data_IF_113946880114
#
_entry.id   IF_113946880114
#
_cell.length_a   1.000
_cell.length_b   1.000
_cell.length_c   1.000
_cell.angle_alpha   90.00
_cell.angle_beta   90.00
_cell.angle_gamma   90.00
#
_symmetry.space_group_name_H-M   'P 1'
#
loop_
_entity.id
_entity.type
_entity.pdbx_description
1 polymer ?
#
# COMPACT_ATOMS: atom_id res chain seq x y z
N UNK A 1 7.03 -18.22 25.89
CA UNK A 1 7.06 -18.61 24.54
C UNK A 1 6.33 -19.85 24.23
N UNK A 2 5.89 -21.06 24.71
CA UNK A 2 5.35 -21.76 24.31
C UNK A 2 3.96 -22.01 24.71
N UNK A 3 3.57 -21.18 26.24
CA UNK A 3 2.46 -20.88 26.82
C UNK A 3 1.48 -20.12 26.16
N UNK A 4 1.81 -18.50 25.47
CA UNK A 4 1.70 -17.52 25.41
C UNK A 4 1.03 -17.88 23.62
N UNK A 5 1.97 -18.22 22.75
CA UNK A 5 1.85 -18.30 21.35
C UNK A 5 0.91 -19.63 20.95
N UNK A 6 0.86 -20.40 22.27
CA UNK A 6 0.45 -22.40 22.03
C UNK A 6 0.89 -22.78 20.90
N UNK A 7 2.28 -22.77 20.69
CA UNK A 7 3.24 -23.37 19.66
C UNK A 7 2.39 -25.16 18.84
N UNK A 8 2.12 -25.41 20.02
CA UNK A 8 2.24 -27.28 19.91
C UNK A 8 0.81 -27.52 19.56
N UNK A 9 -0.50 -26.79 20.12
CA UNK A 9 -1.70 -26.86 19.41
C UNK A 9 -2.31 -26.39 18.06
N UNK A 10 -0.97 -25.77 17.16
CA UNK A 10 -0.90 -25.01 15.88
C UNK A 10 -0.03 -25.82 15.25
N UNK A 11 0.57 -26.91 15.83
CA UNK A 11 1.71 -27.79 15.26
C UNK A 11 2.87 -27.13 14.80
N UNK A 12 3.15 -26.35 15.68
CA UNK A 12 4.83 -25.57 15.35
C UNK A 12 5.60 -25.59 16.26
N UNK A 13 6.62 -25.11 16.27
CA UNK A 13 8.20 -25.13 16.89
C UNK A 13 8.47 -23.86 16.81
N UNK A 14 9.37 -23.37 17.93
CA UNK A 14 10.35 -22.57 18.06
C UNK A 14 10.92 -22.17 16.53
N UNK A 15 11.75 -22.68 15.93
CA UNK A 15 13.02 -22.87 15.52
C UNK A 15 11.98 -22.53 13.88
N UNK A 16 10.63 -23.23 13.91
CA UNK A 16 9.91 -22.90 12.35
C UNK A 16 9.21 -21.62 12.56
N UNK A 17 8.87 -21.06 13.54
CA UNK A 17 8.19 -19.89 13.72
C UNK A 17 9.14 -18.75 13.36
N UNK A 18 10.73 -18.39 13.65
CA UNK A 18 12.10 -18.36 13.68
C UNK A 18 12.30 -18.38 12.13
N UNK A 19 12.20 -19.05 11.44
CA UNK A 19 12.64 -19.20 9.78
C UNK A 19 11.47 -18.69 9.14
N UNK A 20 10.28 -18.95 9.37
CA UNK A 20 9.25 -18.31 8.82
C UNK A 20 9.42 -16.61 8.62
N UNK A 21 9.71 -16.55 10.08
CA UNK A 21 9.60 -14.75 10.36
C UNK A 21 10.61 -14.33 9.48
N UNK A 22 12.19 -15.01 9.51
CA UNK A 22 12.91 -14.33 8.36
C UNK A 22 12.65 -14.43 6.98
N UNK A 23 11.96 -15.40 6.79
CA UNK A 23 11.16 -15.46 5.13
C UNK A 23 10.32 -14.97 4.85
N UNK A 24 9.20 -14.33 5.78
CA UNK A 24 8.77 -13.08 5.72
C UNK A 24 9.26 -11.80 5.17
N UNK A 25 10.20 -11.58 6.98
CA UNK A 25 10.87 -9.88 6.50
C UNK A 25 11.13 -9.74 4.85
N UNK A 26 12.48 -11.21 4.86
CA UNK A 26 13.23 -10.51 3.83
C UNK A 26 12.56 -10.66 2.26
N UNK A 27 10.94 -10.94 2.21
CA UNK A 27 10.14 -10.68 1.33
C UNK A 27 9.64 -9.55 1.28
N UNK A 28 9.48 -8.40 2.35
CA UNK A 28 9.04 -7.27 2.40
C UNK A 28 9.55 -6.48 2.74
N UNK A 29 10.87 -6.72 3.08
CA UNK A 29 12.03 -5.91 3.66
C UNK A 29 12.24 -4.69 2.36
N UNK A 30 11.57 -5.01 1.42
CA UNK A 30 12.01 -3.30 -0.10
C UNK A 30 11.40 -2.34 0.70
N UNK A 31 10.11 -2.88 1.46
CA UNK A 31 9.53 -1.56 1.99
C UNK A 31 10.15 -0.61 2.95
N UNK A 32 11.12 -0.88 4.11
CA UNK A 32 12.09 -0.04 3.87
C UNK A 32 12.67 1.41 3.14
N UNK A 33 12.96 1.20 1.70
CA UNK A 33 13.57 1.58 1.18
C UNK A 33 12.55 2.59 0.20
N UNK A 34 11.68 1.53 -0.10
CA UNK A 34 10.15 2.25 -0.84
C UNK A 34 9.61 3.17 -0.16
N UNK A 35 8.94 2.68 0.91
CA UNK A 35 7.77 3.70 1.47
C UNK A 35 8.66 5.36 1.71
N UNK A 36 9.68 5.17 2.61
CA UNK A 36 10.52 6.47 2.44
C UNK A 36 10.76 7.22 1.13
N UNK A 37 10.94 6.25 -0.09
CA UNK A 37 10.78 6.99 -1.27
C UNK A 37 9.63 7.78 -1.92
N UNK A 38 8.49 7.55 -1.38
CA UNK A 38 7.11 7.57 -1.91
C UNK A 38 6.93 8.87 -0.93
N UNK A 39 6.82 9.00 0.07
CA UNK A 39 6.48 9.95 1.38
C UNK A 39 7.86 11.10 0.91
N UNK A 40 8.52 11.28 0.65
CA UNK A 40 10.02 11.85 0.38
C UNK A 40 9.52 12.92 -0.47
N UNK A 41 8.57 12.41 -1.50
CA UNK A 41 7.96 13.12 -2.55
C UNK A 41 7.24 14.32 -1.82
N UNK A 42 6.61 14.19 -1.10
CA UNK A 42 5.44 15.31 0.00
C UNK A 42 6.50 16.45 0.30
N UNK A 43 7.77 16.05 0.57
CA UNK A 43 8.95 16.97 1.37
C UNK A 43 8.77 16.63 2.61
N UNK A 44 8.80 15.53 2.88
CA UNK A 44 8.77 14.73 3.99
C UNK A 44 10.29 14.38 4.31
N UNK A 45 11.49 14.30 5.31
CA UNK A 45 12.35 13.82 5.87
C UNK A 45 12.58 12.53 5.51
N UNK A 46 13.58 12.07 4.84
CA UNK A 46 13.57 10.21 4.30
C UNK A 46 14.68 9.87 5.43
N UNK A 47 15.20 10.04 6.33
CA UNK A 47 15.85 9.12 7.14
C UNK A 47 14.51 9.05 8.34
N UNK A 48 14.21 9.88 8.57
CA UNK A 48 12.96 10.04 9.66
C UNK A 48 11.75 9.40 8.89
N UNK A 49 11.88 9.50 8.10
CA UNK A 49 10.21 8.59 7.15
C UNK A 49 11.18 6.56 7.25
N UNK A 50 12.27 6.25 6.57
CA UNK A 50 12.81 5.28 7.23
C UNK A 50 12.54 4.92 8.61
N UNK A 51 12.88 5.53 9.75
CA UNK A 51 12.40 5.45 10.99
C UNK A 51 11.24 5.42 11.34
N UNK A 52 10.28 6.01 10.54
CA UNK A 52 9.01 5.94 10.96
C UNK A 52 8.20 4.49 10.42
N UNK A 53 8.46 4.40 9.66
CA UNK A 53 8.19 2.80 8.85
C UNK A 53 8.95 1.96 9.33
N UNK A 54 10.27 1.53 9.84
CA UNK A 54 11.12 0.55 10.83
C UNK A 54 10.16 0.36 12.22
N UNK A 55 9.79 1.49 12.79
CA UNK A 55 8.96 1.56 13.94
C UNK A 55 7.55 1.41 13.70
N UNK A 56 6.91 1.66 12.42
CA UNK A 56 5.35 1.15 12.91
C UNK A 56 5.20 0.06 11.99
N UNK A 57 5.97 -0.73 11.59
CA UNK A 57 6.27 -1.75 10.89
C UNK A 57 6.41 -2.49 11.99
N UNK A 58 7.20 -2.55 13.42
CA UNK A 58 7.57 -3.06 14.60
C UNK A 58 6.36 -3.50 15.31
N UNK A 59 6.16 -2.06 15.20
CA UNK A 59 4.62 -1.77 16.41
C UNK A 59 3.38 -2.80 15.67
N UNK A 60 3.29 -2.71 14.46
CA UNK A 60 1.97 -3.52 13.27
C UNK A 60 2.46 -5.17 13.47
N UNK A 61 3.43 -5.50 13.76
CA UNK A 61 3.66 -6.97 13.96
C UNK A 61 3.46 -7.47 15.39
N UNK A 62 4.02 -6.50 16.54
CA UNK A 62 3.68 -7.15 17.90
C UNK A 62 2.49 -6.76 18.33
N UNK A 63 1.50 -5.62 17.74
CA UNK A 63 0.23 -5.86 17.69
C UNK A 63 -0.80 -6.88 17.28
N UNK A 64 -0.59 -7.47 16.01
CA UNK A 64 -1.16 -8.58 15.48
C UNK A 64 -0.18 -10.25 16.24
N UNK A 65 0.90 -9.68 16.63
CA UNK A 65 1.77 -11.11 17.49
C UNK A 65 0.64 -11.62 18.92
N UNK A 66 0.13 -10.44 19.34
CA UNK A 66 0.15 -10.25 20.86
C UNK A 66 -1.28 -10.04 21.16
N UNK A 67 -2.12 -9.92 20.06
CA UNK A 67 -3.50 -9.52 20.26
C UNK A 67 -4.16 -10.68 19.36
N UNK A 68 -3.81 -10.75 17.86
CA UNK A 68 -4.62 -11.72 17.37
C UNK A 68 -3.93 -12.87 17.30
N UNK A 69 -2.52 -13.42 17.69
CA UNK A 69 -1.50 -14.79 17.69
C UNK A 69 -1.45 -15.44 16.35
N UNK A 70 -1.23 -14.61 14.59
CA UNK A 70 -1.38 -15.30 13.87
C UNK A 70 0.08 -14.47 12.96
N UNK A 71 -0.25 -15.83 11.87
CA UNK A 71 1.73 -15.02 11.38
C UNK A 71 1.33 -14.48 10.72
N UNK A 72 0.92 -12.95 10.45
CA UNK A 72 0.73 -11.93 9.47
C UNK A 72 1.80 -10.71 9.72
N UNK A 73 2.30 -10.12 8.83
CA UNK A 73 3.20 -8.94 9.04
C UNK A 73 2.82 -7.98 8.80
N UNK A 74 2.98 -6.58 9.33
CA UNK A 74 2.27 -5.53 8.89
C UNK A 74 3.23 -4.62 9.18
N UNK A 75 3.43 -3.68 7.48
CA UNK A 75 4.07 -2.65 7.28
C UNK A 75 3.23 -1.49 6.54
N UNK A 76 3.92 0.27 6.99
CA UNK A 76 3.63 0.84 5.91
C UNK A 76 3.03 0.54 4.20
N UNK A 77 1.27 0.45 3.88
CA UNK A 77 0.99 -0.22 2.22
C UNK A 77 1.02 0.28 1.58
N UNK A 78 1.75 0.23 0.63
CA UNK A 78 2.17 0.55 -0.96
C UNK A 78 1.20 1.41 -1.42
N UNK A 79 0.12 0.89 -2.03
CA UNK A 79 -0.98 1.20 -2.41
C UNK A 79 -1.35 2.99 -1.63
N UNK A 80 -1.47 2.69 -0.49
CA UNK A 80 -2.51 3.65 0.35
C UNK A 80 -0.79 4.87 0.38
N UNK A 81 0.60 4.40 0.24
CA UNK A 81 1.56 5.07 -0.20
C UNK A 81 0.79 5.78 -0.88
N UNK A 82 0.76 5.56 -1.75
CA UNK A 82 0.71 6.50 -3.70
C UNK A 82 -0.22 7.14 -2.90
N UNK A 83 -1.63 6.64 -2.70
CA UNK A 83 -2.66 7.74 -2.43
C UNK A 83 -2.28 8.42 -2.05
N UNK A 84 -1.37 8.54 -0.54
CA UNK A 84 -1.21 9.67 0.49
C UNK A 84 -0.47 10.14 -0.56
N UNK A 85 0.45 10.35 -1.32
CA UNK A 85 1.46 10.85 -2.00
C UNK A 85 1.33 11.81 -3.03
N UNK A 86 0.43 10.87 -3.98
CA UNK A 86 0.09 11.63 -5.23
C UNK A 86 -1.23 11.67 -5.57
N UNK A 87 -2.05 11.42 -4.70
CA UNK A 87 -3.48 11.74 -4.86
C UNK A 87 -3.78 12.81 -3.58
N UNK A 88 -3.66 12.29 -2.22
CA UNK A 88 -3.99 13.17 -1.64
C UNK A 88 -3.20 14.74 -1.18
N UNK A 89 -1.65 14.50 -1.24
CA UNK A 89 -0.93 15.63 -1.28
C UNK A 89 -0.86 16.53 -2.55
N UNK A 90 -0.52 15.97 -3.86
CA UNK A 90 -0.23 16.16 -5.34
C UNK A 90 -1.39 16.98 -5.51
N UNK A 91 -2.22 15.97 -5.55
CA UNK A 91 -3.54 15.86 -6.48
C UNK A 91 -4.57 16.92 -5.68
N UNK A 92 -5.26 16.43 -4.67
CA UNK A 92 -5.83 17.41 -3.28
C UNK A 92 -4.94 18.56 -3.14
N UNK A 93 -3.82 18.83 -3.09
CA UNK A 93 -3.23 19.77 -2.81
C UNK A 93 -2.83 20.20 -1.44
N UNK A 94 -3.06 19.01 -0.42
CA UNK A 94 -2.71 19.02 1.09
C UNK A 94 -1.61 18.72 1.62
N UNK A 95 -1.49 19.71 2.50
CA UNK A 95 0.02 19.58 3.17
C UNK A 95 0.29 18.01 3.27
N UNK A 96 1.37 17.62 4.15
CA UNK A 96 1.82 15.90 4.53
C UNK A 96 1.58 15.88 5.95
N UNK A 97 1.23 16.79 6.55
CA UNK A 97 0.67 17.36 7.62
C UNK A 97 -0.76 16.65 7.86
N UNK A 98 -0.90 17.49 6.96
CA UNK A 98 -2.87 17.51 7.13
C UNK A 98 -3.54 15.83 6.22
N UNK A 99 -2.03 15.28 5.34
CA UNK A 99 -2.53 13.83 4.91
C UNK A 99 -2.04 13.11 5.97
N UNK A 100 -1.43 13.13 6.88
CA UNK A 100 -0.96 12.31 8.27
C UNK A 100 -2.78 12.10 9.13
N UNK A 101 -2.89 13.83 9.32
CA UNK A 101 -4.04 14.13 9.95
C UNK A 101 -5.34 13.16 9.23
N UNK A 102 -5.44 13.00 8.14
CA UNK A 102 -6.09 12.45 7.23
C UNK A 102 -5.96 10.95 7.82
N UNK A 103 -4.87 10.46 7.82
CA UNK A 103 -4.70 9.24 7.93
C UNK A 103 -4.53 8.49 8.95
N UNK A 104 -4.53 9.92 10.24
CA UNK A 104 -5.41 9.00 11.62
C UNK A 104 -6.75 9.17 11.55
N UNK A 105 -7.53 9.75 11.26
CA UNK A 105 -8.62 10.00 11.35
C UNK A 105 -9.22 8.32 10.27
N UNK A 106 -8.90 8.48 9.34
CA UNK A 106 -9.15 7.22 8.61
C UNK A 106 -9.09 5.96 9.42
N UNK A 107 -7.73 5.83 10.10
CA UNK A 107 -7.51 4.86 11.20
C UNK A 107 -8.22 4.49 12.51
N UNK A 108 -8.92 6.14 12.67
CA UNK A 108 -9.52 5.99 14.07
C UNK A 108 -10.88 5.23 13.54
N UNK A 109 -11.77 5.70 12.28
CA UNK A 109 -12.09 5.31 11.31
C UNK A 109 -12.55 3.93 11.46
N UNK A 110 -11.41 3.30 10.96
CA UNK A 110 -11.32 1.78 10.73
C UNK A 110 -11.79 0.83 12.11
N UNK A 111 -10.70 1.28 12.77
CA UNK A 111 -10.94 1.41 14.44
C UNK A 111 -12.34 0.93 15.15
N UNK A 112 -13.04 2.17 14.82
CA UNK A 112 -14.40 1.88 15.38
C UNK A 112 -15.09 0.95 14.42
N UNK A 113 -14.99 0.57 12.95
CA UNK A 113 -15.55 -0.15 12.20
C UNK A 113 -15.23 -1.68 12.73
N UNK A 114 -14.18 -2.13 13.02
CA UNK A 114 -13.66 -3.30 13.16
C UNK A 114 -13.80 -3.77 14.49
N UNK A 115 -14.10 -2.80 15.61
CA UNK A 115 -14.84 -3.15 16.57
C UNK A 115 -16.03 -3.11 16.81
N UNK A 116 -16.85 -2.94 16.03
CA UNK A 116 -18.31 -2.34 15.82
C UNK A 116 -19.09 -4.19 15.21
N UNK A 117 -19.93 -4.27 15.90
CA UNK A 117 -20.71 -5.95 14.90
C UNK A 117 -21.30 -5.73 13.85
N UNK A 118 -21.37 -4.53 13.45
CA UNK A 118 -21.67 -4.57 12.12
C UNK A 118 -20.17 -4.38 11.37
N UNK A 119 -18.64 -4.17 11.35
CA UNK A 119 -18.14 -4.90 10.40
C UNK A 119 -18.31 -6.22 9.79
N UNK A 120 -19.02 -7.25 9.49
CA UNK A 120 -19.33 -8.15 8.51
C UNK A 120 -20.38 -7.36 7.53
N UNK A 121 -21.21 -6.73 8.12
CA UNK A 121 -22.05 -6.04 6.99
C UNK A 121 -21.47 -4.73 6.04
N UNK A 122 -20.47 -4.63 6.55
CA UNK A 122 -19.86 -3.25 5.91
C UNK A 122 -18.46 -4.01 5.41
N UNK A 123 -17.50 -5.07 5.82
CA UNK A 123 -16.98 -5.96 4.63
C UNK A 123 -17.88 -6.37 3.55
N UNK A 124 -18.64 -7.00 3.82
CA UNK A 124 -19.93 -7.78 2.23
C UNK A 124 -20.40 -6.78 2.24
N UNK A 125 -20.64 -5.75 2.10
CA UNK A 125 -21.43 -4.37 1.35
C UNK A 125 -20.93 -3.88 -0.33
N UNK A 126 -19.46 -4.34 -0.17
CA UNK A 126 -19.17 -3.85 -1.77
C UNK A 126 -18.77 -5.90 -2.26
N UNK A 127 -19.15 -5.81 -3.59
CA UNK A 127 -19.07 -6.37 -4.54
C UNK A 127 -17.47 -7.28 -4.32
N UNK A 128 -17.67 -8.50 -4.24
CA UNK A 128 -16.40 -9.30 -4.60
C UNK A 128 -15.48 -8.74 -5.97
N UNK A 129 -16.02 -8.99 -6.99
CA UNK A 129 -15.50 -8.34 -8.09
C UNK A 129 -14.95 -6.54 -8.12
N UNK A 130 -15.46 -5.38 -7.42
CA UNK A 130 -15.37 -4.52 -7.07
C UNK A 130 -14.01 -4.21 -6.44
N UNK A 131 -13.95 -5.25 -5.03
CA UNK A 131 -12.42 -5.30 -4.39
C UNK A 131 -11.63 -5.60 -5.20
N UNK A 132 -12.02 -6.73 -5.99
CA UNK A 132 -10.42 -7.24 -6.55
C UNK A 132 -10.21 -6.16 -7.79
N UNK A 133 -11.12 -5.52 -8.61
CA UNK A 133 -10.80 -4.43 -9.31
C UNK A 133 -10.29 -3.52 -8.38
N UNK A 134 -10.87 -2.76 -6.86
CA UNK A 134 -9.89 -1.65 -6.43
C UNK A 134 -8.26 -2.72 -6.33
N UNK A 135 -7.95 -3.46 -6.24
CA UNK A 135 -6.37 -4.23 -6.02
C UNK A 135 -5.89 -3.90 -6.82
N UNK A 136 -6.74 -4.58 -8.05
CA UNK A 136 -5.59 -4.50 -9.46
C UNK A 136 -5.52 -3.12 -9.91
N UNK A 137 -6.76 -2.02 -9.96
CA UNK A 137 -6.47 -1.06 -10.17
C UNK A 137 -5.05 -0.08 -9.50
N UNK A 138 -5.16 -0.61 -8.18
CA UNK A 138 -3.92 0.34 -7.14
C UNK A 138 -2.95 -0.27 -7.55
N UNK A 139 -2.69 -1.77 -8.20
CA UNK A 139 -1.77 -2.24 -8.60
C UNK A 139 -1.32 -1.43 -9.81
N UNK A 140 -1.84 -1.02 -10.34
CA UNK A 140 -1.63 -0.79 -11.96
C UNK A 140 -1.24 0.67 -12.09
N UNK A 141 -1.72 1.38 -10.85
CA UNK A 141 -1.25 2.70 -10.78
C UNK A 141 -0.07 2.36 -9.81
N UNK A 142 0.64 2.10 -9.07
CA UNK A 142 1.34 1.56 -8.36
C UNK A 142 2.52 1.48 -9.60
N UNK A 143 2.34 0.25 -10.64
CA UNK A 143 3.08 -0.06 -11.80
C UNK A 143 3.50 1.43 -12.67
N UNK A 144 2.41 2.05 -13.02
CA UNK A 144 2.32 3.54 -13.28
C UNK A 144 3.58 4.43 -12.64
N UNK A 145 3.49 4.70 -11.14
CA UNK A 145 4.39 5.55 -10.77
C UNK A 145 5.70 4.50 -10.70
N UNK A 146 5.54 3.31 -11.31
CA UNK A 146 7.18 3.19 -10.91
C UNK A 146 8.17 2.91 -12.08
N UNK A 147 7.43 3.03 -13.12
CA UNK A 147 7.32 3.56 -14.95
C UNK A 147 7.95 4.91 -14.57
N UNK A 148 7.18 6.11 -14.18
CA UNK A 148 7.55 7.52 -13.98
C UNK A 148 8.64 7.57 -12.67
N UNK A 149 8.73 6.91 -12.00
CA UNK A 149 10.40 7.03 -11.21
C UNK A 149 11.35 6.36 -12.11
N UNK A 150 10.99 5.50 -12.87
CA UNK A 150 12.42 5.07 -13.63
C UNK A 150 12.60 6.05 -14.98
N UNK A 151 11.65 6.84 -15.11
CA UNK A 151 11.75 7.83 -16.02
C UNK A 151 11.58 7.19 -17.43
N UNK A 152 11.40 5.96 -17.52
CA UNK A 152 11.07 5.06 -18.58
C UNK A 152 9.69 5.83 -19.19
N UNK A 153 8.62 6.38 -17.98
CA UNK A 153 7.19 6.77 -18.92
C UNK A 153 7.33 8.71 -18.52
N UNK A 154 7.69 9.26 -18.97
CA UNK A 154 7.31 10.64 -19.02
C UNK A 154 6.04 11.27 -18.69
N UNK A 155 5.52 12.06 -17.97
CA UNK A 155 4.58 13.33 -18.19
C UNK A 155 4.99 14.40 -18.64
N UNK A 156 4.68 15.03 -19.87
CA UNK A 156 4.67 15.60 -20.95
C UNK A 156 3.75 16.91 -20.14
N UNK A 157 4.01 17.99 -19.48
CA UNK A 157 3.68 19.14 -19.20
C UNK A 157 3.09 20.02 -20.76
N UNK A 158 2.26 21.24 -20.19
CA UNK A 158 2.90 22.50 -21.72
C UNK A 158 4.07 23.13 -22.15
N UNK A 159 3.71 22.79 -23.51
CA UNK A 159 5.18 23.32 -24.28
C UNK A 159 5.09 24.47 -24.94
N UNK A 160 5.82 25.64 -24.21
CA UNK A 160 5.61 26.83 -25.10
C UNK A 160 6.45 26.73 -26.43
N UNK A 161 5.58 26.66 -27.44
CA UNK A 161 6.50 26.81 -28.84
C UNK A 161 6.01 28.43 -29.51
N UNK A 162 6.83 28.84 -29.84
CA UNK A 162 6.73 30.19 -30.71
C UNK A 162 5.63 31.40 -29.62
N UNK A 163 5.65 31.07 -28.92
CA UNK A 163 4.76 32.01 -27.74
C UNK A 163 3.57 31.14 -27.65
N UNK A 164 3.43 30.58 -28.13
CA UNK A 164 2.07 29.70 -27.79
C UNK A 164 2.04 28.38 -26.82
N UNK A 165 0.89 28.73 -26.17
CA UNK A 165 0.83 27.37 -25.16
C UNK A 165 0.06 26.10 -25.83
N UNK A 166 1.24 24.73 -26.66
CA UNK A 166 0.63 23.68 -26.95
C UNK A 166 0.57 23.06 -25.89
N UNK A 167 -1.06 22.94 -25.52
CA UNK A 167 -1.24 22.14 -23.99
C UNK A 167 -1.08 20.50 -24.52
N UNK A 168 0.02 19.92 -24.00
CA UNK A 168 0.15 18.87 -24.33
C UNK A 168 0.21 18.06 -23.03
N UNK A 169 -0.19 18.04 -22.17
CA UNK A 169 -0.81 16.67 -20.90
C UNK A 169 -0.50 15.51 -21.88
N UNK A 170 0.15 14.61 -21.97
CA UNK A 170 0.39 13.07 -22.61
C UNK A 170 1.75 12.45 -21.90
N UNK A 171 1.96 11.18 -21.90
CA UNK A 171 2.65 10.47 -21.27
C UNK A 171 3.42 9.99 -22.77
N UNK A 172 4.72 10.04 -22.52
CA UNK A 172 5.18 9.80 -23.51
C UNK A 172 6.55 8.44 -23.13
N UNK A 173 7.49 8.05 -23.79
CA UNK A 173 8.61 7.25 -23.64
C UNK A 173 9.78 7.85 -23.11
N UNK A 174 10.24 7.88 -22.11
CA UNK A 174 11.32 8.26 -21.93
C UNK A 174 12.44 7.69 -22.46
N UNK A 175 13.71 8.72 -22.78
CA UNK A 175 14.94 8.40 -23.02
C UNK A 175 15.85 7.00 -22.51
N UNK A 176 15.34 5.61 -22.83
CA UNK A 176 15.68 4.70 -22.68
C UNK A 176 16.87 4.52 -22.52
N UNK A 177 17.73 4.66 -23.44
CA UNK A 177 19.46 5.26 -23.04
C UNK A 177 20.30 5.65 -22.80
N UNK A 178 19.34 6.75 -21.58
CA UNK A 178 19.80 7.45 -20.33
C UNK A 178 20.24 6.47 -19.35
N UNK A 179 21.03 7.15 -18.66
CA UNK A 179 21.54 5.74 -17.57
C UNK A 179 20.51 5.54 -16.65
N UNK A 180 19.67 6.57 -16.68
CA UNK A 180 18.52 6.36 -15.38
C UNK A 180 17.67 5.30 -15.95
N UNK A 181 17.10 5.41 -17.05
CA UNK A 181 15.73 4.19 -17.13
C UNK A 181 16.56 2.84 -17.37
N UNK A 182 18.02 3.07 -17.80
CA UNK A 182 18.91 1.84 -18.50
C UNK A 182 18.75 1.21 -16.58
N UNK A 183 19.56 1.51 -15.57
CA UNK A 183 19.64 1.14 -14.89
C UNK A 183 18.25 0.73 -14.38
N UNK A 184 16.97 0.99 -14.44
CA UNK A 184 15.66 0.86 -13.39
C UNK A 184 15.15 -0.16 -14.61
N UNK A 185 15.65 -0.54 -16.02
CA UNK A 185 15.27 -1.61 -16.64
C UNK A 185 16.10 -2.99 -16.53
N UNK A 186 17.43 -2.61 -16.01
CA UNK A 186 18.55 -3.41 -15.45
C UNK A 186 18.22 -4.30 -14.31
N UNK A 187 17.57 -3.58 -13.35
CA UNK A 187 17.51 -3.85 -11.94
C UNK A 187 15.63 -4.55 -12.20
N UNK A 188 15.37 -3.75 -13.15
CA UNK A 188 13.59 -4.84 -13.34
C UNK A 188 13.93 -6.35 -13.87
N UNK A 189 14.83 -6.48 -14.45
CA UNK A 189 15.88 -7.95 -15.41
C UNK A 189 15.94 -8.61 -14.24
N UNK A 190 17.45 -7.99 -13.41
CA UNK A 190 17.79 -9.22 -12.69
C UNK A 190 16.38 -9.40 -11.08
N UNK A 191 15.66 -8.44 -10.63
CA UNK A 191 14.38 -8.57 -9.62
C UNK A 191 13.56 -9.70 -10.83
N UNK A 192 13.01 -10.00 -11.66
CA UNK A 192 12.71 -10.76 -12.64
C UNK A 192 13.48 -12.00 -12.52
N UNK A 193 14.17 -12.19 -12.77
CA UNK A 193 15.04 -13.11 -13.04
C UNK A 193 15.19 -13.72 -11.69
N UNK A 194 15.24 -13.23 -10.42
CA UNK A 194 15.72 -13.57 -8.86
C UNK A 194 14.38 -14.23 -8.32
N UNK A 195 13.36 -13.33 -8.87
CA UNK A 195 11.62 -13.88 -9.11
C UNK A 195 11.34 -15.33 -9.55
N UNK A 196 11.80 -15.28 -10.63
CA UNK A 196 11.66 -16.71 -11.71
C UNK A 196 12.61 -17.79 -11.36
N UNK A 197 13.64 -17.35 -10.46
CA UNK A 197 14.43 -19.11 -9.88
C UNK A 197 14.09 -18.89 -7.96
N UNK A 198 13.05 -18.64 -7.88
CA UNK A 198 12.23 -18.11 -6.60
C UNK A 198 13.01 -17.74 -5.27
N UNK A 199 13.82 -17.09 -5.77
CA UNK A 199 14.81 -16.51 -4.69
C UNK A 199 13.95 -15.86 -3.44
N UNK A 200 14.18 -16.34 -2.19
CA UNK A 200 13.22 -15.44 -1.34
C UNK A 200 13.67 -13.76 -1.09
N UNK A 201 13.09 -13.16 -0.68
CA UNK A 201 13.80 -11.54 -0.90
C UNK A 201 13.93 -11.32 -2.27
N UNK A 202 13.57 -11.13 -3.15
CA UNK A 202 14.02 -11.12 -4.73
C UNK A 202 14.06 -9.77 -4.74
N UNK A 203 12.94 -9.40 -4.26
CA UNK A 203 12.61 -7.29 -4.25
C UNK A 203 13.53 -6.66 -3.59
N UNK A 204 14.36 -6.94 -2.18
CA UNK A 204 15.21 -6.84 -1.79
C UNK A 204 16.60 -6.16 -2.15
N UNK A 205 17.04 -7.58 -2.77
CA UNK A 205 17.98 -8.23 -3.19
C UNK A 205 18.41 -7.62 -4.80
N UNK A 206 16.74 -7.45 -5.65
CA UNK A 206 16.77 -6.50 -6.54
C UNK A 206 17.35 -5.04 -6.43
N UNK A 207 17.13 -4.35 -5.11
CA UNK A 207 17.07 -2.96 -5.18
C UNK A 207 18.65 -3.12 -4.47
N UNK A 208 19.37 -3.34 -3.94
CA UNK A 208 20.56 -3.85 -2.92
C UNK A 208 21.49 -3.72 -4.31
N UNK A 209 20.95 -4.84 -5.38
CA UNK A 209 22.39 -4.98 -6.56
C UNK A 209 21.82 -3.96 -7.81
N UNK A 210 21.08 -3.24 -7.71
CA UNK A 210 20.66 -2.38 -8.79
C UNK A 210 21.27 -0.81 -8.07
N UNK A 211 21.38 -0.61 -7.00
CA UNK A 211 21.89 0.25 -6.08
C UNK A 211 23.64 0.30 -6.23
N UNK A 212 24.36 -1.05 -6.10
CA UNK A 212 25.03 -1.57 -6.80
C UNK A 212 25.63 -0.97 -8.24
N UNK A 213 24.97 -0.97 -8.85
CA UNK A 213 25.05 -1.25 -10.23
C UNK A 213 25.13 0.16 -10.79
N UNK A 214 24.45 0.81 -9.87
CA UNK A 214 24.30 2.37 -9.69
C UNK A 214 25.46 3.26 -9.49
N UNK A 215 26.28 2.77 -8.43
CA UNK A 215 27.69 3.14 -8.62
C UNK A 215 28.36 3.56 -9.68
N UNK A 216 28.81 2.69 -10.73
CA UNK A 216 29.62 3.00 -11.68
C UNK A 216 28.86 3.51 -13.06
N UNK A 217 27.48 4.09 -12.59
CA UNK A 217 26.67 4.69 -13.63
C UNK A 217 26.52 6.44 -13.05
N UNK A 218 26.97 6.59 -11.82
CA UNK A 218 27.02 7.83 -11.09
C UNK A 218 25.71 8.38 -10.89
N UNK A 219 24.73 7.13 -10.38
CA UNK A 219 23.29 7.22 -10.26
C UNK A 219 23.12 7.54 -8.29
N UNK A 220 24.01 6.04 -8.05
CA UNK A 220 24.13 5.85 -6.68
C UNK A 220 25.32 6.73 -5.93
N UNK A 221 25.07 8.07 -5.49
CA UNK A 221 26.11 8.83 -5.09
C UNK A 221 26.33 8.51 -3.29
N UNK A 222 27.52 8.23 -2.98
CA UNK A 222 28.14 8.04 -1.36
C UNK A 222 27.71 9.59 -0.79
N UNK A 223 27.12 9.92 0.13
CA UNK A 223 27.19 11.17 0.72
C UNK A 223 28.11 11.04 1.80
N UNK A 224 28.99 12.46 1.57
CA UNK A 224 30.02 12.54 2.57
C UNK A 224 29.64 12.57 3.88
N UNK A 225 28.64 12.93 4.63
CA UNK A 225 27.94 12.70 5.51
C UNK A 225 27.37 11.74 6.55
N UNK A 226 27.63 10.68 6.11
CA UNK A 226 27.12 9.10 6.70
C UNK A 226 27.17 9.21 8.17
N UNK A 227 28.39 9.56 8.53
CA UNK A 227 28.65 9.76 9.84
C UNK A 227 27.45 10.89 10.65
N UNK A 228 27.22 11.70 9.81
CA UNK A 228 26.58 13.17 11.23
C UNK A 228 25.20 13.12 10.99
N UNK A 229 24.76 12.55 9.75
CA UNK A 229 22.97 11.72 10.07
C UNK A 229 22.42 10.99 11.31
N UNK A 230 22.18 12.16 12.23
CA UNK A 230 21.36 11.70 13.48
C UNK A 230 20.38 10.83 13.29
N UNK A 231 19.62 9.49 13.13
CA UNK A 231 18.71 8.58 13.48
C UNK A 231 17.77 9.32 14.31
N UNK A 232 16.65 9.74 13.50
CA UNK A 232 15.73 10.64 13.97
C UNK A 232 14.38 10.63 13.85
N UNK A 233 13.16 10.72 14.89
CA UNK A 233 11.68 10.19 14.22
C UNK A 233 11.34 11.80 14.17
N UNK A 234 11.75 12.56 14.96
CA UNK A 234 11.14 14.46 15.70
C UNK A 234 10.54 14.75 14.66
N UNK A 235 11.69 14.90 13.20
CA UNK A 235 10.61 15.80 12.00
C UNK A 235 9.21 15.30 11.41
N UNK A 236 9.04 14.00 11.62
CA UNK A 236 7.59 13.66 11.42
C UNK A 236 6.19 13.03 12.25
N UNK A 237 7.47 12.91 13.89
CA UNK A 237 6.61 12.68 15.14
C UNK A 237 5.43 13.40 15.16
N UNK A 238 3.95 13.14 15.22
CA UNK A 238 2.77 13.61 15.70
C UNK A 238 2.79 15.06 15.06
N UNK A 239 3.21 15.09 13.85
CA UNK A 239 3.11 16.68 12.96
C UNK A 239 1.88 16.07 12.32
N UNK A 240 0.62 16.48 12.94
CA UNK A 240 -0.45 16.77 12.37
C UNK A 240 -1.20 18.22 12.18
N UNK A 241 -1.97 18.29 11.71
CA UNK A 241 -2.11 19.85 11.27
C UNK A 241 -3.88 19.95 10.93
N UNK A 242 -4.58 19.92 12.33
CA UNK A 242 -6.34 19.48 12.37
C UNK A 242 -6.76 21.27 11.70
N UNK A 243 -6.33 22.06 11.77
CA UNK A 243 -6.28 23.88 11.63
C UNK A 243 -6.09 23.66 10.39
N UNK A 244 -5.77 23.14 9.87
CA UNK A 244 -5.28 23.74 7.99
C UNK A 244 -5.84 22.82 7.17
N UNK A 245 -6.53 21.43 7.49
CA UNK A 245 -6.96 20.60 6.88
C UNK A 245 -8.65 20.91 6.47
N UNK A 246 -9.58 21.70 7.01
CA UNK A 246 -10.55 21.78 6.08
C UNK A 246 -10.52 23.04 5.25
N UNK A 247 -9.26 23.45 5.18
CA UNK A 247 -8.96 24.82 3.95
C UNK A 247 -9.66 24.30 2.28
N UNK A 248 -9.50 22.84 2.24
CA UNK A 248 -10.00 22.45 0.69
C UNK A 248 -11.40 22.15 1.13
N UNK A 249 -12.01 22.57 2.06
CA UNK A 249 -13.37 21.81 2.23
C UNK A 249 -14.12 21.10 3.44
N UNK A 250 -15.09 20.72 3.39
CA UNK A 250 -14.95 19.55 4.12
C UNK A 250 -15.15 18.37 3.39
N UNK A 251 -15.65 18.29 2.58
CA UNK A 251 -16.31 17.14 1.61
C UNK A 251 -15.16 16.08 1.25
N UNK A 252 -13.73 16.94 0.68
CA UNK A 252 -12.63 16.39 -0.25
C UNK A 252 -12.14 15.52 0.98
N UNK A 253 -11.74 15.72 2.16
CA UNK A 253 -11.68 15.44 3.28
C UNK A 253 -12.02 14.10 3.97
N UNK A 254 -13.70 14.09 3.90
CA UNK A 254 -14.44 12.78 4.20
C UNK A 254 -14.15 11.95 3.25
N UNK A 255 -14.23 12.35 1.87
CA UNK A 255 -13.98 11.21 0.36
C UNK A 255 -12.81 10.64 1.13
N UNK A 256 -11.37 11.36 0.91
CA UNK A 256 -9.92 10.73 1.24
C UNK A 256 -10.09 10.09 2.90
N UNK A 257 -10.66 10.45 4.16
CA UNK A 257 -10.72 9.23 4.80
C UNK A 257 -11.45 8.19 4.41
N UNK A 258 -13.11 8.68 4.04
CA UNK A 258 -13.66 6.98 3.69
C UNK A 258 -12.83 6.10 2.59
N UNK A 259 -11.88 7.02 1.52
CA UNK A 259 -11.20 6.07 0.59
C UNK A 259 -10.00 5.45 1.65
N UNK A 260 -9.34 5.87 2.23
CA UNK A 260 -8.15 5.08 3.06
C UNK A 260 -8.99 4.11 3.93
N UNK A 261 -9.87 4.61 4.84
CA UNK A 261 -10.57 3.52 5.58
C UNK A 261 -11.04 2.10 5.01
N UNK A 262 -11.48 2.35 3.52
CA UNK A 262 -12.22 1.32 3.11
C UNK A 262 -11.30 0.82 2.36
N UNK A 263 -10.20 1.34 1.48
CA UNK A 263 -8.45 0.46 0.61
C UNK A 263 -7.99 -0.22 1.95
N UNK A 264 -7.88 0.54 3.15
CA UNK A 264 -7.05 -0.23 4.27
C UNK A 264 -7.67 -1.57 4.70
N UNK A 265 -8.99 -1.54 4.99
CA UNK A 265 -9.81 -2.69 6.03
C UNK A 265 -9.91 -3.71 4.60
N UNK A 266 -10.04 -3.59 3.17
CA UNK A 266 -10.43 -4.42 2.24
C UNK A 266 -9.10 -4.99 1.64
N UNK A 267 -7.98 -4.34 2.09
CA UNK A 267 -6.65 -4.68 1.71
C UNK A 267 -6.27 -6.00 2.62
N UNK A 268 -6.41 -5.65 3.80
CA UNK A 268 -6.47 -6.31 5.46
C UNK A 268 -7.14 -7.52 5.14
N UNK A 269 -8.49 -7.67 4.36
CA UNK A 269 -9.27 -8.58 5.01
C UNK A 269 -9.02 -9.59 3.58
N UNK A 270 -8.59 -8.65 2.59
CA UNK A 270 -8.38 -9.77 1.30
C UNK A 270 -7.25 -10.64 2.10
N UNK A 271 -6.18 -9.87 2.04
CA UNK A 271 -4.51 -10.61 2.42
C UNK A 271 -4.61 -11.40 3.61
N UNK A 272 -5.29 -11.28 4.23
CA UNK A 272 -5.81 -12.33 5.87
C UNK A 272 -6.44 -13.74 5.22
N UNK A 273 -7.84 -13.36 4.30
CA UNK A 273 -8.67 -14.82 3.74
C UNK A 273 -8.06 -15.46 2.97
N UNK A 274 -7.14 -14.41 1.77
CA UNK A 274 -6.67 -15.12 0.69
C UNK A 274 -5.32 -15.78 1.01
N UNK A 275 -4.40 -15.47 2.07
CA UNK A 275 -3.13 -16.18 2.65
C UNK A 275 -3.49 -17.06 3.07
N UNK A 276 -4.70 -17.15 4.37
CA UNK A 276 -5.41 -18.23 5.10
C UNK A 276 -5.42 -18.70 4.36
N UNK A 277 -6.59 -18.92 4.01
CA UNK A 277 -7.45 -19.80 2.49
C UNK A 277 -6.10 -21.10 1.69
N UNK A 278 -5.12 -20.51 1.17
CA UNK A 278 -4.14 -20.82 0.82
C UNK A 278 -2.93 -22.18 1.86
N UNK A 279 -3.27 -21.58 2.80
CA UNK A 279 -2.23 -22.28 3.96
C UNK A 279 -3.52 -23.59 5.30
N UNK A 280 -4.57 -23.52 4.86
CA UNK A 280 -5.64 -24.10 5.13
C UNK A 280 -5.95 -23.84 6.90
N UNK A 281 -5.74 -22.14 6.61
CA UNK A 281 -6.09 -21.92 8.38
C UNK A 281 -7.45 -21.82 8.35
N UNK A 282 -8.00 -21.90 7.63
CA UNK A 282 -9.45 -21.38 7.90
C UNK A 282 -10.16 -22.19 8.74
N UNK A 283 -11.65 -21.81 9.09
CA UNK A 283 -12.18 -22.85 9.92
C UNK A 283 -13.27 -23.27 9.01
N UNK A 284 -14.36 -23.68 9.22
CA UNK A 284 -15.62 -24.61 8.76
C UNK A 284 -16.25 -23.48 7.96
N UNK A 285 -16.35 -22.52 8.50
CA UNK A 285 -17.32 -21.71 8.11
C UNK A 285 -16.24 -20.46 7.05
N UNK A 286 -15.03 -20.83 6.46
CA UNK A 286 -14.33 -19.94 6.12
C UNK A 286 -14.14 -18.96 6.55
N UNK A 287 -13.88 -18.83 8.12
CA UNK A 287 -13.42 -17.55 8.64
C UNK A 287 -11.84 -17.67 9.27
N UNK A 288 -10.99 -16.57 8.95
CA UNK A 288 -10.00 -17.08 10.11
C UNK A 288 -9.81 -16.63 11.70
N UNK A 289 -9.63 -18.12 12.32
CA UNK A 289 -9.54 -17.71 13.77
C UNK A 289 -8.75 -16.43 14.49
N UNK A 290 -9.45 -15.68 15.09
CA UNK A 290 -8.98 -14.49 15.47
C UNK A 290 -9.21 -13.34 14.47
N UNK A 291 -9.35 -13.69 13.01
CA UNK A 291 -9.54 -12.22 12.13
C UNK A 291 -9.57 -10.83 12.69
N UNK A 292 -11.02 -10.99 13.30
CA UNK A 292 -11.51 -9.96 14.17
C UNK A 292 -10.62 -8.78 15.51
N UNK A 293 -9.37 -9.71 15.54
CA UNK A 293 -8.40 -8.93 16.24
C UNK A 293 -6.92 -8.66 15.60
N UNK A 294 -7.18 -9.22 14.03
CA UNK A 294 -5.78 -9.30 13.16
C UNK A 294 -6.61 -7.57 12.73
N UNK A 295 -7.83 -7.41 12.46
CA UNK A 295 -8.54 -6.28 12.16
C UNK A 295 -8.10 -5.05 12.91
N UNK A 296 -8.14 -5.67 14.46
CA UNK A 296 -8.05 -4.36 15.35
C UNK A 296 -6.95 -3.48 15.18
N UNK A 297 -5.96 -4.60 15.19
CA UNK A 297 -4.48 -4.62 15.15
C UNK A 297 -4.00 -3.87 13.86
N UNK A 298 -4.36 -4.22 13.08
CA UNK A 298 -3.88 -3.59 11.82
C UNK A 298 -4.63 -1.91 11.96
N UNK A 299 -5.86 -1.58 12.65
CA UNK A 299 -6.36 -0.24 12.64
C UNK A 299 -5.73 0.58 13.59
N UNK A 300 -5.47 -0.01 14.46
CA UNK A 300 -4.30 0.08 15.81
C UNK A 300 -3.10 0.97 14.94
N UNK A 301 -2.65 -0.12 14.25
CA UNK A 301 -1.07 0.10 13.85
C UNK A 301 -1.23 1.47 12.64
N UNK A 302 -2.57 1.82 12.15
CA UNK A 302 -2.54 2.45 10.80
C UNK A 302 -2.29 3.61 11.82
N UNK A 303 -2.84 4.09 13.36
CA UNK A 303 -2.99 4.81 13.88
C UNK A 303 -1.77 5.06 14.44
N UNK A 304 -0.88 4.30 14.49
CA UNK A 304 0.42 4.29 15.30
C UNK A 304 1.42 4.83 14.31
N UNK A 305 1.04 4.32 12.90
CA UNK A 305 1.78 4.95 11.67
C UNK A 305 1.67 6.17 11.32
N UNK A 306 0.51 7.11 12.18
CA UNK A 306 -0.17 8.42 11.11
C UNK A 306 0.88 9.15 12.43
N UNK A 307 0.77 8.83 13.80
CA UNK A 307 1.19 9.46 14.71
C UNK A 307 3.10 9.36 14.44
N UNK A 308 3.93 8.29 13.98
CA UNK A 308 5.14 8.20 14.02
C UNK A 308 5.51 8.80 12.47
N UNK A 309 4.19 9.39 11.98
CA UNK A 309 4.86 10.20 10.49
C UNK A 309 4.85 9.01 9.24
N UNK A 310 4.00 8.25 8.92
CA UNK A 310 4.28 7.62 7.95
C UNK A 310 2.63 7.34 7.58
N UNK A 311 2.32 6.43 6.30
CA UNK A 311 0.96 6.21 5.59
C UNK A 311 0.39 5.24 6.60
N UNK A 312 -0.63 4.93 6.07
CA UNK A 312 -1.99 3.40 6.78
C UNK A 312 -0.65 2.32 6.79
N UNK A 313 -0.85 1.66 7.92
CA UNK A 313 -0.17 0.28 8.58
C UNK A 313 -0.81 -0.79 7.99
N UNK A 314 -0.23 -1.74 7.20
CA UNK A 314 -1.90 -2.67 6.53
C UNK A 314 -0.98 -4.32 6.63
N UNK A 315 -2.10 -5.06 6.97
CA UNK A 315 -1.59 -6.48 6.40
C UNK A 315 -0.57 -6.78 5.24
N UNK A 316 0.59 -6.97 5.32
CA UNK A 316 1.17 -7.69 3.88
C UNK A 316 1.11 -9.20 3.87
N UNK A 317 0.62 -8.96 2.10
CA UNK A 317 0.18 -10.58 1.66
C UNK A 317 1.94 -11.78 1.35
N UNK A 318 3.02 -10.65 1.53
CA UNK A 318 4.59 -11.26 1.38
C UNK A 318 4.18 -12.26 2.95
N UNK A 319 3.42 -12.31 3.74
CA UNK A 319 3.71 -12.67 5.26
C UNK A 319 2.74 -14.68 4.71
N UNK A 320 2.28 -14.61 3.37
CA UNK A 320 2.42 -16.11 3.00
C UNK A 320 3.58 -16.79 2.46
N UNK A 321 4.43 -16.42 2.72
CA UNK A 321 5.65 -16.81 2.52
C UNK A 321 6.47 -17.84 3.69
N UNK A 322 6.37 -16.88 4.63
CA UNK A 322 6.85 -17.50 5.79
C UNK A 322 5.26 -18.70 6.22
N UNK A 323 4.57 -18.07 6.01
CA UNK A 323 3.57 -19.43 6.78
C UNK A 323 3.59 -20.75 5.72
N UNK A 324 4.08 -20.49 4.44
CA UNK A 324 4.62 -21.70 3.83
C UNK A 324 5.57 -22.38 4.15
N UNK A 325 6.33 -21.71 4.84
CA UNK A 325 6.89 -21.87 6.05
C UNK A 325 7.50 -22.80 7.08
N UNK A 326 5.79 -22.97 7.25
CA UNK A 326 5.35 -23.21 8.41
C UNK A 326 4.76 -22.44 9.87
N UNK A 327 5.08 -21.59 9.58
CA UNK A 327 4.70 -19.99 10.42
C UNK A 327 3.16 -20.47 10.54
N UNK A 328 2.87 -20.29 11.87
CA UNK A 328 1.42 -20.39 11.86
C UNK A 328 0.44 -19.71 13.44
N UNK A 329 1.82 -18.60 13.85
CA UNK A 329 1.52 -18.34 15.30
C UNK A 329 2.06 -16.71 15.33
N UNK A 330 1.36 -15.80 16.05
CA UNK A 330 2.18 -14.41 16.31
C UNK A 330 3.83 -14.15 16.59
N UNK A 331 4.31 -15.77 16.91
CA UNK A 331 5.73 -15.82 16.92
C UNK A 331 6.47 -15.28 15.74
N UNK A 332 6.11 -15.94 14.91
CA UNK A 332 6.67 -15.47 13.38
C UNK A 332 6.23 -13.84 12.67
N UNK A 333 5.17 -13.15 13.15
CA UNK A 333 5.10 -11.49 13.78
C UNK A 333 6.40 -10.92 14.41
N UNK A 334 6.25 -11.38 15.40
CA UNK A 334 7.36 -10.69 16.28
C UNK A 334 8.89 -11.18 15.51
N UNK A 335 9.47 -11.89 15.31
CA UNK A 335 10.26 -12.11 14.77
C UNK A 335 10.57 -11.09 13.45
N UNK A 336 9.50 -10.93 12.76
CA UNK A 336 9.80 -9.63 11.57
C UNK A 336 9.19 -8.33 11.96
N UNK A 337 8.85 -8.31 13.64
CA UNK A 337 9.02 -7.03 14.03
C UNK A 337 10.27 -6.56 14.41
N UNK A 338 10.91 -8.06 15.87
CA UNK A 338 12.31 -7.53 15.62
C UNK A 338 13.74 -7.45 14.82
N UNK A 339 13.38 -8.01 13.59
CA UNK A 339 13.94 -7.31 12.40
C UNK A 339 14.16 -6.04 11.64
N UNK A 340 12.31 -5.49 11.93
CA UNK A 340 12.22 -4.05 11.50
C UNK A 340 13.00 -3.32 12.70
N UNK A 341 13.30 -3.33 14.02
CA UNK A 341 13.60 -2.53 14.85
C UNK A 341 15.22 -2.65 14.24
N UNK A 342 15.54 -3.55 14.40
CA UNK A 342 17.03 -3.63 13.93
C UNK A 342 17.18 -3.20 12.74
N UNK A 343 16.64 -3.37 11.52
CA UNK A 343 16.78 -2.43 9.81
C UNK A 343 17.31 -1.07 10.35
N UNK A 344 16.33 0.06 11.66
CA UNK A 344 16.92 0.98 12.10
C UNK A 344 18.20 1.56 12.05
N UNK A 345 19.16 0.65 12.25
CA UNK A 345 20.55 1.11 12.33
C UNK A 345 21.14 1.26 10.96
N UNK A 346 20.56 1.09 9.49
CA UNK A 346 20.54 1.36 8.49
C UNK A 346 20.03 2.69 7.61
N UNK A 347 19.51 3.14 8.35
CA UNK A 347 18.60 4.65 8.62
C UNK A 347 19.92 5.46 7.16
N UNK A 348 20.91 5.79 8.22
CA UNK A 348 21.84 6.71 7.70
C UNK A 348 22.33 6.51 6.16
N UNK A 349 22.23 5.18 5.79
CA UNK A 349 22.40 4.11 4.26
C UNK A 349 21.66 4.36 3.69
N UNK A 350 20.81 4.29 3.68
CA UNK A 350 19.31 4.15 2.96
C UNK A 350 19.56 5.32 2.05
N UNK A 351 19.41 6.43 2.25
CA UNK A 351 19.46 7.65 1.61
C UNK A 351 20.37 7.22 -0.02
N UNK A 352 21.62 6.64 0.28
CA UNK A 352 22.25 6.34 -1.04
C UNK A 352 21.31 5.64 -2.30
N UNK A 353 20.17 5.04 -1.58
CA UNK A 353 19.41 4.09 -2.97
C UNK A 353 18.74 4.75 -3.74
N UNK A 354 19.14 5.11 -4.96
CA UNK A 354 18.39 5.88 -5.78
C UNK A 354 17.16 5.47 -6.34
N UNK A 355 16.12 6.13 -6.75
CA UNK A 355 14.63 6.27 -7.07
C UNK A 355 14.45 5.18 -8.39
N UNK A 356 15.66 5.47 -9.03
CA UNK A 356 15.51 4.53 -10.38
C UNK A 356 16.20 2.83 -9.66
N UNK A 357 16.70 2.38 -8.55
CA UNK A 357 16.79 1.41 -8.22
C UNK A 357 15.77 1.24 -7.29
N UNK A 358 14.52 1.51 -6.78
CA UNK A 358 13.23 1.00 -6.14
C UNK A 358 11.93 1.27 -7.24
N UNK A 359 12.28 1.88 -7.94
CA UNK A 359 11.36 1.67 -9.34
C UNK A 359 10.84 0.40 -9.88
N UNK A 360 12.01 -0.49 -10.03
CA UNK A 360 11.65 -1.84 -10.11
C UNK A 360 10.76 -2.43 -9.62
N UNK A 361 10.97 -2.51 -7.99
CA UNK A 361 10.23 -3.25 -7.06
C UNK A 361 8.86 -2.99 -7.24
N UNK A 362 8.48 -1.39 -7.32
CA UNK A 362 7.21 -0.95 -8.17
C UNK A 362 6.03 -1.49 -8.77
N UNK A 363 7.20 -1.52 -10.26
CA UNK A 363 6.67 -2.75 -11.26
C UNK A 363 6.01 -3.79 -10.54
N UNK A 364 6.89 -4.54 -10.18
CA UNK A 364 6.58 -5.85 -10.14
C UNK A 364 5.45 -6.07 -9.03
N UNK A 365 5.57 -5.31 -7.71
CA UNK A 365 4.57 -5.00 -6.67
C UNK A 365 3.00 -4.71 -7.61
N UNK A 366 2.86 -4.05 -8.54
CA UNK A 366 2.35 -3.49 -9.72
C UNK A 366 1.48 -5.17 -10.17
N UNK A 367 2.21 -5.75 -10.86
CA UNK A 367 2.53 -6.86 -11.38
C UNK A 367 1.46 -7.94 -10.57
N UNK A 368 1.99 -7.87 -9.19
CA UNK A 368 1.86 -8.89 -8.50
C UNK A 368 0.04 -8.97 -8.50
N UNK A 369 -0.24 -7.71 -7.81
CA UNK A 369 -1.49 -7.31 -7.44
C UNK A 369 -2.72 -7.33 -8.86
N UNK A 370 -2.18 -6.69 -10.14
CA UNK A 370 -2.96 -7.15 -10.88
C UNK A 370 -3.71 -8.43 -11.39
N UNK A 371 -3.11 -9.45 -10.92
CA UNK A 371 -3.56 -10.99 -10.77
C UNK A 371 -5.09 -10.96 -10.22
N UNK A 372 -5.12 -9.97 -9.23
CA UNK A 372 -6.89 -9.93 -9.05
C UNK A 372 -8.03 -9.48 -10.09
N UNK A 373 -7.44 -9.65 -11.44
CA UNK A 373 -8.39 -9.26 -12.34
C UNK A 373 -8.57 -10.56 -12.87
N UNK A 374 -8.41 -11.71 -12.76
CA UNK A 374 -8.53 -12.96 -12.62
C UNK A 374 -9.69 -13.55 -12.32
N UNK A 375 -10.37 -12.75 -11.32
CA UNK A 375 -11.01 -13.10 -10.31
C UNK A 375 -12.81 -12.18 -10.17
N UNK A 376 -12.36 -11.34 -11.61
CA UNK A 376 -13.60 -10.53 -12.11
C UNK A 376 -14.09 -11.61 -13.32
N UNK A 377 -15.79 -11.44 -13.10
CA UNK A 377 -16.46 -12.13 -14.42
C UNK A 377 -16.38 -10.84 -15.58
N UNK A 378 -15.83 -11.09 -16.40
CA UNK A 378 -15.71 -9.97 -17.89
C UNK A 378 -16.80 -10.28 -18.71
N UNK A 379 -17.44 -11.28 -18.79
CA UNK A 379 -18.60 -11.97 -19.48
C UNK A 379 -19.92 -11.46 -19.09
N UNK A 380 -20.06 -10.64 -17.82
CA UNK A 380 -21.07 -10.05 -17.35
C UNK A 380 -20.69 -8.68 -16.89
N UNK A 381 -21.28 -8.00 -18.27
CA UNK A 381 -21.19 -6.17 -18.76
C UNK A 381 -21.65 -5.71 -17.47
N UNK A 382 -22.86 -6.11 -16.06
CA UNK A 382 -23.13 -5.50 -15.13
C UNK A 382 -21.63 -5.30 -14.16
N UNK A 383 -21.14 -6.20 -14.37
CA UNK A 383 -19.92 -6.12 -13.44
C UNK A 383 -18.74 -5.81 -13.78
N UNK A 384 -18.32 -6.33 -15.00
CA UNK A 384 -17.32 -6.03 -16.22
C UNK A 384 -16.92 -4.45 -16.20
N UNK A 385 -17.73 -3.68 -17.00
CA UNK A 385 -17.82 -2.25 -16.95
C UNK A 385 -17.37 -1.17 -15.82
N UNK A 386 -18.16 -1.77 -14.49
CA UNK A 386 -17.26 -0.62 -13.36
C UNK A 386 -16.19 -1.42 -12.52
N UNK A 387 -15.92 -2.41 -12.67
CA UNK A 387 -14.70 -3.40 -12.60
C UNK A 387 -13.59 -2.63 -13.61
N UNK A 388 -13.38 -2.38 -15.10
CA UNK A 388 -12.92 -1.83 -15.74
C UNK A 388 -12.50 -0.27 -15.52
N UNK A 389 -13.30 0.36 -14.80
CA UNK A 389 -13.74 1.61 -14.71
C UNK A 389 -12.64 1.98 -13.10
N UNK A 390 -13.41 1.41 -12.45
CA UNK A 390 -12.25 1.23 -11.57
C UNK A 390 -10.62 1.08 -11.72
N UNK A 391 -10.20 0.29 -12.22
CA UNK A 391 -9.32 -0.13 -12.70
C UNK A 391 -8.47 0.82 -13.88
N UNK A 392 -9.03 1.35 -14.97
CA UNK A 392 -8.26 2.02 -15.69
C UNK A 392 -8.41 3.76 -14.83
N UNK A 393 -9.41 4.29 -14.48
CA UNK A 393 -9.23 5.57 -13.98
C UNK A 393 -8.34 5.76 -12.98
N UNK A 394 -7.95 4.85 -12.03
CA UNK A 394 -7.15 5.20 -10.80
C UNK A 394 -5.46 5.54 -11.94
N UNK A 395 -4.79 4.93 -12.81
CA UNK A 395 -3.85 5.55 -13.39
C UNK A 395 -4.06 6.80 -14.25
N UNK A 396 -5.11 6.94 -15.29
CA UNK A 396 -5.65 7.69 -16.02
C UNK A 396 -5.49 8.97 -15.08
N UNK A 397 -6.68 9.18 -14.49
CA UNK A 397 -7.50 10.49 -13.57
C UNK A 397 -5.90 10.62 -12.28
N UNK A 398 -4.51 9.43 -12.76
CA UNK A 398 -4.02 10.08 -11.42
C UNK A 398 -4.22 10.08 -9.78
N UNK A 399 -5.60 9.31 -9.69
CA UNK A 399 -6.26 9.05 -8.64
C UNK A 399 -6.60 8.15 -8.01
N UNK A 400 -6.61 7.01 -6.78
CA UNK A 400 -6.89 6.14 -6.28
C UNK A 400 -8.77 6.34 -6.24
N UNK A 401 -9.04 7.25 -5.29
CA UNK A 401 -10.26 7.68 -5.37
C UNK A 401 -11.64 7.64 -6.47
N UNK A 402 -10.66 8.52 -7.21
CA UNK A 402 -11.77 8.58 -8.66
C UNK A 402 -11.43 7.52 -9.28
N UNK A 403 -10.72 6.55 -9.29
CA UNK A 403 -11.04 4.99 -10.06
C UNK A 403 -12.21 4.51 -8.97
N UNK A 404 -12.27 4.25 -7.29
CA UNK A 404 -12.74 3.82 -7.03
C UNK A 404 -14.39 4.47 -7.03
N UNK A 405 -14.62 5.75 -7.08
CA UNK A 405 -15.94 6.79 -7.21
C UNK A 405 -16.33 6.32 -8.72
N UNK A 406 -15.37 6.16 -9.66
CA UNK A 406 -16.31 5.67 -10.98
C UNK A 406 -16.82 4.64 -10.69
N UNK A 407 -15.88 3.34 -10.37
CA UNK A 407 -16.55 1.87 -10.46
C UNK A 407 -18.32 1.76 -9.08
N UNK A 408 -17.88 2.43 -7.91
CA UNK A 408 -19.26 2.89 -7.45
C UNK A 408 -20.31 2.77 -7.93
N UNK A 409 -20.26 4.16 -8.04
CA UNK A 409 -21.10 4.84 -9.70
C UNK A 409 -22.00 4.60 -10.49
N UNK A 410 -20.86 4.16 -11.52
CA UNK A 410 -21.49 2.89 -12.14
C UNK A 410 -21.96 1.62 -12.32
N UNK A 411 -21.51 0.87 -10.61
CA UNK A 411 -21.99 -0.27 -10.60
C UNK A 411 -23.33 0.09 -10.26
N UNK A 412 -23.74 1.23 -9.34
CA UNK A 412 -25.18 1.23 -8.89
C UNK A 412 -25.62 1.89 -10.14
N UNK A 413 -25.57 2.66 -10.65
CA UNK A 413 -26.32 3.21 -11.74
C UNK A 413 -26.83 2.23 -12.95
N UNK A 414 -25.68 1.00 -13.30
CA UNK A 414 -26.18 -0.05 -13.81
C UNK A 414 -27.22 -1.40 -13.54
N UNK A 415 -27.23 -1.22 -11.72
CA UNK A 415 -27.88 -2.32 -11.55
C UNK A 415 -29.30 -1.84 -11.05
N UNK A 416 -29.71 -0.21 -10.85
CA UNK A 416 -30.53 0.42 -10.96
C UNK A 416 -31.60 -0.01 -12.62
N UNK A 417 -30.66 0.59 -13.49
CA UNK A 417 -31.40 0.78 -14.74
C UNK A 417 -32.19 -1.03 -15.04
N UNK A 418 -30.67 -2.13 -14.54
CA UNK A 418 -31.35 -3.69 -15.06
C UNK A 418 -32.48 -3.63 -13.92
N UNK A 419 -32.99 -3.07 -13.00
CA UNK A 419 -34.33 -3.43 -11.78
C UNK A 419 -33.62 -3.98 -10.96
N UNK A 420 -32.69 -4.15 -10.44
CA UNK A 420 -31.80 -4.78 -9.20
C UNK A 420 -31.36 -4.13 -8.39
N UNK A 421 -32.01 -2.98 -8.12
CA UNK A 421 -31.91 -2.01 -7.37
C UNK A 421 -31.53 -2.33 -5.79
N UNK A 422 -32.28 -3.46 -5.55
CA UNK A 422 -32.47 -4.05 -4.09
C UNK A 422 -31.37 -4.68 -3.74
N UNK A 423 -30.85 -5.49 -4.77
CA UNK A 423 -29.63 -6.08 -4.30
C UNK A 423 -28.39 -5.34 -4.39
N UNK A 424 -28.04 -4.14 -4.34
CA UNK A 424 -27.18 -3.16 -4.03
C UNK A 424 -27.36 -2.73 -2.46
N UNK A 425 -25.79 -3.01 -1.59
CA UNK A 425 -26.18 -2.25 -0.38
C UNK A 425 -26.73 -0.87 -0.21
N UNK A 426 -27.09 -0.69 1.04
CA UNK A 426 -27.38 0.99 1.16
C UNK A 426 -25.93 1.61 0.99
N UNK A 427 -25.26 0.70 1.92
CA UNK A 427 -23.47 1.41 1.93
C UNK A 427 -23.25 2.09 0.57
N UNK A 428 -23.68 1.05 -0.27
CA UNK A 428 -22.79 1.68 -1.36
C UNK A 428 -23.36 2.69 -2.62
N UNK A 429 -24.50 2.74 -2.56
CA UNK A 429 -25.28 4.17 -2.37
C UNK A 429 -25.14 5.81 -2.23
N UNK A 430 -24.67 5.31 -0.49
CA UNK A 430 -23.77 6.44 0.29
C UNK A 430 -22.96 6.58 -0.30
N UNK A 431 -21.75 5.70 -0.44
CA UNK A 431 -20.69 5.66 -1.07
C UNK A 431 -20.87 6.33 -2.54
N UNK A 432 -21.50 6.19 -3.45
CA UNK A 432 -21.64 6.43 -4.13
C UNK A 432 -22.24 7.90 -4.20
N UNK A 433 -23.14 8.31 -3.80
CA UNK A 433 -23.36 9.49 -3.56
C UNK A 433 -22.97 10.64 -3.26
N UNK A 434 -21.30 10.16 -2.06
CA UNK A 434 -20.89 10.92 -1.64
C UNK A 434 -19.86 11.54 -2.80
N UNK A 435 -19.47 10.59 -3.72
CA UNK A 435 -18.50 11.02 -4.87
C UNK A 435 -19.21 11.77 -5.27
N UNK A 436 -20.54 11.20 -6.01
CA UNK A 436 -21.31 12.34 -6.95
C UNK A 436 -21.44 13.98 -6.67
N UNK A 437 -21.59 13.89 -5.19
CA UNK A 437 -21.53 15.69 -4.86
C UNK A 437 -20.61 15.74 -4.99
N UNK A 438 -19.13 15.31 -4.31
CA UNK A 438 -17.92 15.68 -4.74
C UNK A 438 -17.27 16.29 -5.94
N UNK A 439 -17.69 15.48 -7.08
CA UNK A 439 -17.37 15.75 -8.58
C UNK A 439 -17.98 17.09 -8.66
N UNK A 440 -19.63 17.32 -8.72
CA UNK A 440 -20.38 18.17 -8.71
C UNK A 440 -19.72 19.47 -7.85
N UNK A 441 -19.22 19.35 -6.58
CA UNK A 441 -18.93 20.72 -5.99
C UNK A 441 -17.34 21.34 -6.41
N UNK A 442 -16.39 20.19 -6.95
CA UNK A 442 -15.26 20.50 -6.82
C UNK A 442 -14.81 20.35 -8.73
N UNK A 443 -16.17 21.06 -9.21
CA UNK A 443 -16.60 21.24 -10.64
C UNK A 443 -16.06 20.18 -11.72
N UNK A 444 -15.30 19.12 -11.41
CA UNK A 444 -14.79 18.20 -12.41
C UNK A 444 -16.12 17.15 -12.90
#
# INVERSE_FOLDING_TARGET
>A
MNRFFKLKEHGTNVKTEIIAGLTTFFAMAYIIFVNPSYLSATGMDYTSLLVATCLSAAIGCFLTAFLANVPFAQAPGMGLNAFFTYSVCMGMGYTWQQALTIVLLSGILFLIIAISPIRGKIISSIPAPLKAAISAGIGLFICFIGLLNADVVKLIGDTVVDGVVVATDYSDMGAITTNGPLLALIGLVITGILMAWKVKGALFLGIVTTTIIGIPMGLTTMPADIAEKSITIAPTLFKFDFGGLFSHGVLPVLTAIVTFSICDCFDTVGTLIGTASNAGMLDENGNLPHGDKALIADACATCVGACLGTSTVTTFVESSTGISEGGRTGLTSVVVGILFLLSIVFAPIAGIIPTQATAPALIIVGMLMINNVSKIDWSDVEVALPCFLTIVMMPFAYSISDGIGFGFISYCIIKIFRGKAKEVPILMYILSALFVVMYILSGI
#
